data_IF_283913738023
#
_entry.id   IF_283913738023
#
_cell.length_a   1.000
_cell.length_b   1.000
_cell.length_c   1.000
_cell.angle_alpha   90.00
_cell.angle_beta   90.00
_cell.angle_gamma   90.00
#
_symmetry.space_group_name_H-M   'P 1'
#
loop_
_entity.id
_entity.type
_entity.pdbx_description
1 polymer ?
#
# COMPACT_ATOMS: atom_id res chain seq x y z
N UNK A 1 3.22 -7.31 35.16
CA UNK A 1 3.84 -6.39 34.24
C UNK A 1 3.48 -6.27 32.75
N UNK A 2 3.26 -7.60 32.15
CA UNK A 2 2.84 -7.71 30.73
C UNK A 2 1.50 -7.65 30.28
N UNK A 3 0.77 -7.67 30.74
CA UNK A 3 -0.98 -7.99 31.03
C UNK A 3 -0.98 -5.52 30.37
N UNK A 4 -0.40 -5.20 31.55
CA UNK A 4 -0.50 -3.64 31.28
C UNK A 4 0.61 -2.80 29.85
N UNK A 5 1.66 -3.15 30.10
CA UNK A 5 2.30 -3.39 28.92
C UNK A 5 1.29 -3.82 27.29
N UNK A 6 0.58 -4.70 27.60
CA UNK A 6 -0.12 -5.60 26.50
C UNK A 6 -1.51 -4.51 26.14
N UNK A 7 -2.14 -3.47 27.49
CA UNK A 7 -3.45 -2.56 27.31
C UNK A 7 -2.83 -1.41 26.36
N UNK A 8 -1.62 -0.79 26.27
CA UNK A 8 -0.80 0.28 25.74
C UNK A 8 -0.06 0.39 24.72
N UNK A 9 0.09 -1.05 24.01
CA UNK A 9 1.08 -1.67 22.85
C UNK A 9 0.40 -0.90 21.65
N UNK A 10 -1.21 -1.33 21.08
CA UNK A 10 -1.65 -0.44 20.16
C UNK A 10 -2.08 1.35 20.13
N UNK A 11 -1.90 1.14 21.19
CA UNK A 11 -1.47 3.24 21.27
C UNK A 11 -0.43 3.93 20.90
N UNK A 12 0.41 2.90 21.43
CA UNK A 12 2.18 2.95 21.09
C UNK A 12 2.36 3.08 19.93
N UNK A 13 2.30 2.39 19.00
CA UNK A 13 1.82 1.81 17.80
C UNK A 13 1.54 3.11 16.75
N UNK A 14 -0.16 3.33 17.35
CA UNK A 14 -0.87 4.69 16.98
C UNK A 14 0.46 6.06 16.96
N UNK A 15 1.04 5.87 18.27
CA UNK A 15 2.38 7.36 18.29
C UNK A 15 2.73 6.99 17.69
N UNK A 16 3.93 5.77 17.31
CA UNK A 16 4.81 5.82 16.83
C UNK A 16 4.65 5.99 15.41
N UNK A 17 3.34 5.44 14.75
CA UNK A 17 2.87 5.76 13.28
C UNK A 17 2.88 7.31 13.28
N UNK A 18 2.00 7.50 14.37
CA UNK A 18 2.09 9.87 14.15
C UNK A 18 3.08 10.16 14.77
N UNK A 19 4.13 9.31 15.50
CA UNK A 19 5.79 10.09 15.53
C UNK A 19 6.32 10.16 14.25
N UNK A 20 6.03 9.24 13.49
CA UNK A 20 7.26 8.47 12.04
C UNK A 20 6.70 9.57 11.21
N UNK A 21 5.20 10.27 11.22
CA UNK A 21 4.58 11.12 10.00
C UNK A 21 5.22 12.65 10.37
N UNK A 22 5.40 12.64 11.77
CA UNK A 22 6.06 14.22 12.07
C UNK A 22 7.43 13.99 11.94
N UNK A 23 7.96 12.99 12.20
CA UNK A 23 9.65 13.07 12.00
C UNK A 23 9.95 13.27 10.34
N UNK A 24 9.21 12.55 9.49
CA UNK A 24 9.13 12.38 7.86
C UNK A 24 8.73 13.73 7.36
N UNK A 25 8.01 14.52 7.60
CA UNK A 25 7.41 15.69 7.79
C UNK A 25 8.69 16.55 7.98
N UNK A 26 9.22 16.53 9.46
CA UNK A 26 9.81 18.01 9.78
C UNK A 26 11.53 17.07 8.89
N UNK A 27 11.69 15.87 8.64
CA UNK A 27 13.11 15.65 8.09
C UNK A 27 12.77 15.93 6.26
N UNK A 28 11.70 16.44 5.85
CA UNK A 28 11.42 16.85 4.59
C UNK A 28 11.76 17.98 4.38
N UNK A 29 11.51 19.06 5.88
CA UNK A 29 11.19 19.85 5.63
C UNK A 29 12.89 20.79 5.91
N UNK A 30 13.66 19.67 6.29
CA UNK A 30 15.32 20.31 6.35
C UNK A 30 16.10 19.28 5.18
N UNK A 31 15.45 18.22 4.43
CA UNK A 31 16.16 17.99 3.16
C UNK A 31 15.87 18.61 1.71
N UNK A 32 14.66 19.59 2.11
CA UNK A 32 14.82 20.58 1.00
C UNK A 32 15.62 21.67 0.87
N UNK A 33 16.58 21.45 1.88
CA UNK A 33 17.66 22.24 2.05
C UNK A 33 19.09 22.20 1.20
N UNK A 34 19.03 20.76 0.51
CA UNK A 34 19.60 20.07 -0.14
C UNK A 34 19.77 20.35 -1.61
N UNK A 35 20.71 21.05 -2.36
CA UNK A 35 20.40 21.73 -3.90
C UNK A 35 20.05 22.62 -4.19
N UNK A 36 20.40 23.55 -5.34
CA UNK A 36 19.85 24.64 -5.80
C UNK A 36 18.82 24.20 -6.78
N UNK A 37 17.49 24.76 -6.64
CA UNK A 37 16.72 24.44 -7.92
C UNK A 37 15.66 26.04 -7.86
N UNK A 38 15.77 26.56 -8.22
CA UNK A 38 15.14 28.04 -7.94
C UNK A 38 13.64 27.86 -9.18
N UNK A 39 12.39 28.39 -8.59
CA UNK A 39 11.29 28.44 -9.21
C UNK A 39 11.87 29.28 -10.33
N UNK A 40 11.45 29.44 -11.43
CA UNK A 40 11.31 30.49 -12.46
C UNK A 40 10.43 30.52 -13.17
N UNK A 41 9.09 31.40 -13.83
CA UNK A 41 7.95 31.77 -14.09
C UNK A 41 8.40 32.15 -15.80
N UNK A 42 8.06 31.59 -16.83
CA UNK A 42 8.26 32.10 -18.10
C UNK A 42 7.58 33.41 -18.57
N UNK A 43 7.93 34.61 -19.35
CA UNK A 43 7.58 35.53 -19.60
C UNK A 43 6.40 35.58 -20.15
N UNK A 44 6.15 34.71 -20.91
CA UNK A 44 4.35 34.79 -21.74
C UNK A 44 4.55 33.09 -22.08
N UNK A 45 3.35 33.04 -21.82
CA UNK A 45 2.58 31.54 -21.91
C UNK A 45 1.23 32.32 -23.08
N UNK A 46 1.40 31.25 -24.36
CA UNK A 46 0.33 31.40 -25.39
C UNK A 46 -0.14 29.66 -25.29
N UNK A 47 -1.78 30.34 -24.90
CA UNK A 47 -2.59 28.67 -25.13
C UNK A 47 -3.05 28.55 -26.75
N UNK A 48 -3.22 27.69 -27.21
CA UNK A 48 -3.46 26.84 -28.17
C UNK A 48 -5.05 26.65 -28.63
N UNK A 49 -5.58 26.36 -29.51
CA UNK A 49 -7.60 25.87 -29.34
C UNK A 49 -7.28 24.03 -28.92
N UNK A 50 -6.10 23.88 -29.29
CA UNK A 50 -5.94 22.15 -29.60
C UNK A 50 -5.60 21.85 -27.78
N UNK A 51 -5.15 22.83 -26.55
CA UNK A 51 -5.01 22.62 -25.41
C UNK A 51 -3.51 22.43 -24.83
N UNK A 52 -2.73 22.54 -25.93
CA UNK A 52 -1.28 23.04 -26.32
C UNK A 52 -0.94 24.08 -25.78
N UNK A 53 0.04 24.44 -25.02
CA UNK A 53 0.11 25.27 -24.26
C UNK A 53 1.75 26.04 -24.21
N UNK A 54 1.91 27.03 -25.15
CA UNK A 54 3.99 27.59 -25.29
C UNK A 54 4.14 28.47 -24.42
N UNK A 55 5.28 27.76 -23.91
CA UNK A 55 6.00 28.87 -22.47
C UNK A 55 7.12 29.32 -22.94
N UNK A 56 7.48 31.01 -22.89
CA UNK A 56 8.73 31.34 -23.40
C UNK A 56 9.35 32.16 -22.11
N UNK A 57 10.42 31.60 -22.38
CA UNK A 57 11.98 32.62 -21.19
C UNK A 57 12.52 33.17 -22.08
N UNK A 58 12.74 34.63 -21.93
CA UNK A 58 14.09 35.14 -22.17
C UNK A 58 15.37 34.90 -21.62
N UNK A 59 16.46 33.98 -22.03
CA UNK A 59 17.40 33.28 -21.89
C UNK A 59 18.98 34.04 -21.46
N UNK A 60 18.35 35.46 -21.42
CA UNK A 60 19.66 35.96 -21.06
C UNK A 60 20.66 35.67 -19.68
N UNK A 61 19.45 34.72 -18.99
CA UNK A 61 20.35 34.24 -17.55
C UNK A 61 20.33 32.83 -17.63
N UNK A 62 19.69 32.45 -18.49
CA UNK A 62 20.33 30.78 -18.86
C UNK A 62 21.17 30.30 -19.07
N UNK A 63 21.53 30.68 -20.29
CA UNK A 63 22.34 30.69 -21.31
C UNK A 63 23.83 31.04 -20.21
N UNK A 64 24.24 31.86 -20.04
CA UNK A 64 25.46 32.75 -19.22
C UNK A 64 25.83 31.49 -18.04
N UNK A 65 24.69 30.89 -17.35
CA UNK A 65 25.28 30.12 -16.56
C UNK A 65 24.72 28.76 -16.43
N UNK A 66 24.42 28.28 -17.73
CA UNK A 66 24.85 26.82 -17.56
C UNK A 66 23.75 26.36 -16.85
N UNK A 67 22.58 26.79 -16.92
CA UNK A 67 21.12 26.63 -16.11
C UNK A 67 20.44 25.62 -16.82
N UNK A 68 19.98 24.47 -16.45
CA UNK A 68 19.00 23.53 -17.14
C UNK A 68 17.63 24.72 -16.82
N UNK A 69 16.47 23.96 -17.41
CA UNK A 69 15.19 24.53 -17.24
C UNK A 69 14.42 22.85 -16.54
N UNK A 70 13.88 22.45 -15.20
CA UNK A 70 13.53 21.11 -14.86
C UNK A 70 11.92 22.03 -14.75
N UNK A 71 11.04 20.81 -15.17
CA UNK A 71 9.94 21.04 -14.96
C UNK A 71 9.23 19.58 -14.66
N UNK A 72 7.84 19.00 -14.53
CA UNK A 72 6.91 17.96 -13.98
C UNK A 72 6.36 17.79 -15.11
N UNK A 73 5.62 17.06 -15.85
CA UNK A 73 4.44 16.81 -16.64
C UNK A 73 3.78 15.79 -16.63
N UNK A 74 2.53 15.84 -16.63
CA UNK A 74 1.16 14.47 -16.22
C UNK A 74 0.97 14.06 -18.14
N UNK A 75 1.46 13.61 -18.23
CA UNK A 75 0.75 12.48 -19.56
C UNK A 75 0.60 13.71 -20.94
N UNK A 76 1.66 14.79 -20.96
CA UNK A 76 1.98 15.44 -21.17
C UNK A 76 3.34 15.38 -22.83
N UNK A 77 2.98 15.51 -23.79
CA UNK A 77 3.65 15.50 -24.88
C UNK A 77 4.75 16.68 -24.55
N UNK A 78 6.42 16.79 -24.74
CA UNK A 78 6.87 17.76 -24.07
C UNK A 78 8.07 18.19 -25.61
N UNK A 79 8.18 19.47 -26.13
CA UNK A 79 8.91 19.92 -27.13
C UNK A 79 9.80 21.08 -26.49
N UNK A 80 10.97 21.49 -26.45
CA UNK A 80 11.90 22.53 -26.34
C UNK A 80 12.66 22.93 -27.23
N UNK A 81 12.16 24.46 -27.84
CA UNK A 81 13.59 24.58 -28.45
C UNK A 81 13.99 25.87 -27.91
N UNK A 82 15.63 26.30 -28.19
CA UNK A 82 16.36 27.22 -28.10
C UNK A 82 16.77 28.10 -29.25
N UNK A 83 16.09 29.41 -29.48
CA UNK A 83 16.53 30.15 -30.85
C UNK A 83 15.86 29.30 -31.88
N UNK A 84 14.51 28.86 -31.65
CA UNK A 84 14.01 28.30 -32.96
C UNK A 84 14.61 26.80 -33.20
N UNK A 85 15.44 26.46 -32.54
CA UNK A 85 16.18 24.91 -32.88
C UNK A 85 15.75 24.04 -31.99
N UNK A 86 15.39 22.91 -32.46
CA UNK A 86 14.46 21.63 -31.03
C UNK A 86 16.27 21.24 -30.30
N UNK A 87 16.05 21.09 -29.24
CA UNK A 87 17.05 20.73 -28.07
C UNK A 87 16.21 19.59 -27.09
N UNK A 88 15.18 19.54 -26.58
CA UNK A 88 14.90 18.54 -26.07
C UNK A 88 12.69 17.99 -26.93
N UNK A 89 13.19 16.75 -26.82
CA UNK A 89 12.11 16.10 -27.04
C UNK A 89 11.56 14.79 -26.18
N UNK A 90 10.17 14.74 -25.41
CA UNK A 90 9.70 13.79 -25.35
C UNK A 90 8.20 13.42 -25.42
N UNK A 91 8.23 13.17 -26.30
CA UNK A 91 7.16 12.28 -27.58
C UNK A 91 6.57 10.68 -27.29
N UNK A 92 7.58 10.03 -26.96
CA UNK A 92 7.41 8.95 -27.28
C UNK A 92 5.91 7.94 -26.36
N UNK A 93 5.58 7.66 -27.10
CA UNK A 93 3.65 6.55 -26.81
C UNK A 93 3.82 5.30 -26.97
N UNK A 94 3.45 4.51 -25.70
CA UNK A 94 3.35 3.20 -25.64
C UNK A 94 2.58 2.37 -26.84
N UNK A 95 2.07 2.96 -27.86
CA UNK A 95 1.28 2.24 -28.50
C UNK A 95 0.19 1.55 -27.73
N UNK A 96 0.02 -0.07 -27.81
CA UNK A 96 -1.14 -0.92 -27.41
C UNK A 96 -0.58 -0.63 -25.67
N UNK A 97 0.26 -0.07 -25.12
CA UNK A 97 0.29 0.48 -23.40
C UNK A 97 -0.53 1.96 -22.87
N UNK A 98 -0.90 2.41 -24.24
CA UNK A 98 -1.49 3.82 -24.29
C UNK A 98 -0.81 4.71 -24.71
N UNK A 99 -1.47 6.28 -24.91
CA UNK A 99 -0.92 6.96 -25.69
C UNK A 99 -0.37 7.78 -25.13
N UNK A 100 0.16 7.60 -24.07
CA UNK A 100 0.87 8.90 -22.94
C UNK A 100 2.56 8.76 -23.02
N UNK A 101 3.32 9.71 -22.56
CA UNK A 101 4.17 9.80 -22.26
C UNK A 101 5.10 9.14 -21.01
N UNK A 102 3.52 8.90 -19.53
CA UNK A 102 3.64 8.87 -18.91
C UNK A 102 4.05 10.03 -17.59
N UNK A 103 3.85 10.21 -16.85
CA UNK A 103 4.49 11.36 -15.85
C UNK A 103 5.88 11.07 -15.60
N UNK A 104 6.67 12.35 -16.02
CA UNK A 104 8.38 12.90 -16.06
C UNK A 104 8.50 13.98 -15.72
N UNK A 105 10.06 13.68 -15.12
CA UNK A 105 10.73 15.05 -14.75
C UNK A 105 11.60 15.60 -15.50
N UNK A 106 11.16 16.53 -16.49
CA UNK A 106 12.04 16.58 -17.80
C UNK A 106 13.25 17.87 -17.19
N UNK A 107 13.95 17.57 -17.89
CA UNK A 107 15.53 18.07 -17.84
C UNK A 107 15.53 18.56 -19.14
N UNK A 108 15.62 19.90 -19.39
CA UNK A 108 15.96 20.70 -20.31
C UNK A 108 17.40 21.12 -20.29
N UNK A 109 18.23 20.57 -21.07
CA UNK A 109 19.72 21.51 -20.67
C UNK A 109 20.18 22.33 -22.00
N UNK A 110 19.69 23.70 -21.30
CA UNK A 110 19.57 25.24 -22.18
C UNK A 110 21.58 25.37 -22.57
N UNK A 111 21.67 25.35 -24.29
CA UNK A 111 22.89 25.57 -24.93
C UNK A 111 23.81 26.91 -24.78
N UNK A 112 24.56 27.16 -24.05
CA UNK A 112 25.23 28.58 -24.14
C UNK A 112 25.26 29.62 -25.38
N UNK A 113 24.57 30.93 -24.78
CA UNK A 113 24.46 31.82 -26.04
C UNK A 113 22.73 31.80 -26.33
N UNK A 114 22.06 30.72 -26.09
CA UNK A 114 20.86 31.10 -26.11
C UNK A 114 20.16 32.43 -25.75
N UNK A 115 19.15 32.99 -26.65
CA UNK A 115 18.20 34.12 -26.27
C UNK A 115 16.73 33.65 -26.22
N UNK A 116 15.87 32.83 -26.58
CA UNK A 116 15.02 32.82 -26.34
C UNK A 116 14.84 31.16 -26.10
N UNK A 117 14.16 30.50 -24.61
CA UNK A 117 13.47 29.06 -24.96
C UNK A 117 11.92 29.27 -25.20
N UNK A 118 11.71 28.26 -25.60
CA UNK A 118 10.35 28.16 -25.79
C UNK A 118 9.85 26.21 -25.85
N UNK A 119 9.29 26.59 -24.54
CA UNK A 119 8.55 24.41 -24.15
C UNK A 119 7.17 24.16 -25.00
N UNK A 120 6.77 23.76 -25.53
CA UNK A 120 5.47 23.47 -25.79
C UNK A 120 5.17 21.96 -25.10
N UNK A 121 3.93 22.25 -24.79
CA UNK A 121 3.44 21.32 -23.70
C UNK A 121 1.87 20.93 -24.66
N UNK A 122 1.35 19.77 -24.97
CA UNK A 122 0.96 19.28 -25.58
C UNK A 122 -0.22 17.82 -24.39
N UNK A 123 -1.28 18.37 -24.29
CA UNK A 123 -1.99 17.32 -22.83
C UNK A 123 -2.18 16.00 -24.57
N UNK A 124 -1.95 14.97 -23.93
CA UNK A 124 -2.53 13.72 -24.00
C UNK A 124 -3.96 13.56 -23.90
N UNK A 125 -4.28 13.52 -22.80
CA UNK A 125 -6.20 13.54 -22.20
C UNK A 125 -6.49 14.97 -21.86
N UNK A 126 -7.79 15.00 -22.15
CA UNK A 126 -8.54 16.25 -22.20
C UNK A 126 -8.61 16.52 -20.36
N UNK A 127 -8.35 15.98 -19.35
CA UNK A 127 -8.44 15.49 -17.87
C UNK A 127 -6.95 16.46 -18.14
N UNK A 128 -5.95 16.13 -18.48
CA UNK A 128 -4.99 17.71 -18.46
C UNK A 128 -4.14 18.52 -18.67
N UNK A 129 -5.39 19.07 -19.85
CA UNK A 129 -5.18 20.20 -20.25
C UNK A 129 -5.40 21.17 -19.25
N UNK A 130 -4.32 22.36 -19.39
CA UNK A 130 -3.98 23.36 -18.51
C UNK A 130 -3.87 23.01 -17.05
N UNK A 131 -3.30 22.13 -16.76
CA UNK A 131 -2.80 21.55 -15.66
C UNK A 131 -1.45 22.50 -15.22
N UNK A 132 -1.16 23.59 -13.86
CA UNK A 132 -0.04 24.58 -13.80
C UNK A 132 1.32 23.60 -13.43
N UNK A 133 1.79 24.23 -14.73
CA UNK A 133 2.89 23.77 -14.34
C UNK A 133 4.19 24.58 -13.71
N UNK A 134 4.75 24.15 -12.67
CA UNK A 134 5.97 25.18 -12.31
C UNK A 134 7.25 24.70 -12.88
N UNK A 135 8.35 25.78 -13.23
CA UNK A 135 9.30 25.84 -13.49
C UNK A 135 10.45 25.91 -12.80
N UNK A 136 11.55 24.93 -12.94
CA UNK A 136 12.75 25.76 -12.17
C UNK A 136 13.83 25.57 -12.68
N UNK A 137 14.56 26.36 -12.50
CA UNK A 137 16.15 26.56 -12.87
C UNK A 137 17.14 26.06 -11.91
N UNK A 138 18.50 25.30 -12.74
CA UNK A 138 19.69 24.83 -11.63
C UNK A 138 20.20 23.86 -12.04
N UNK A 139 21.04 23.90 -11.84
CA UNK A 139 21.81 22.49 -12.64
C UNK A 139 21.26 20.65 -12.52
N UNK A 140 21.22 20.21 -13.67
CA UNK A 140 20.66 18.66 -13.62
C UNK A 140 20.59 17.79 -12.07
N UNK A 141 22.25 17.83 -12.17
CA UNK A 141 22.58 16.97 -10.82
C UNK A 141 22.23 17.70 -9.32
N UNK A 142 21.70 18.99 -9.32
CA UNK A 142 21.57 20.14 -7.78
C UNK A 142 19.70 19.33 -7.94
N UNK A 143 18.87 19.50 -9.10
CA UNK A 143 17.83 19.26 -9.17
C UNK A 143 17.25 18.01 -9.44
N UNK A 144 18.24 17.16 -9.23
CA UNK A 144 17.74 15.71 -9.23
C UNK A 144 17.99 15.00 -8.11
N UNK A 145 19.04 15.46 -6.97
CA UNK A 145 18.92 15.46 -5.90
C UNK A 145 18.12 16.07 -5.08
N UNK A 146 17.84 16.92 -5.39
CA UNK A 146 16.75 18.11 -4.34
C UNK A 146 15.48 17.37 -4.61
N UNK A 147 15.03 16.81 -5.96
CA UNK A 147 13.75 15.85 -6.22
C UNK A 147 13.73 14.35 -5.36
N UNK A 148 15.02 13.86 -5.78
CA UNK A 148 15.31 12.64 -5.33
C UNK A 148 15.23 13.00 -3.81
N UNK A 149 15.99 14.02 -2.72
CA UNK A 149 15.73 13.95 -1.49
C UNK A 149 13.91 14.26 -0.93
N UNK A 150 13.60 14.98 -1.47
CA UNK A 150 11.97 15.28 -1.14
C UNK A 150 11.13 14.30 -0.80
N UNK A 151 11.53 12.98 -2.19
CA UNK A 151 10.45 12.13 -2.27
C UNK A 151 11.37 10.60 -1.27
N UNK A 152 12.48 10.39 -1.29
CA UNK A 152 12.92 9.34 -0.33
C UNK A 152 12.50 9.19 0.43
N UNK A 153 11.88 9.92 1.78
CA UNK A 153 11.17 9.01 2.62
C UNK A 153 9.81 8.58 2.35
N UNK A 154 8.99 8.90 1.31
CA UNK A 154 7.88 8.87 0.90
C UNK A 154 8.21 7.22 0.01
N UNK A 155 9.24 7.00 -0.41
CA UNK A 155 9.43 5.63 -1.25
C UNK A 155 9.98 4.90 -0.18
N UNK A 156 10.69 5.43 1.10
CA UNK A 156 11.28 4.14 2.10
C UNK A 156 9.72 3.70 2.52
N UNK A 157 8.64 4.79 3.23
CA UNK A 157 7.60 4.25 3.40
C UNK A 157 7.40 3.57 2.47
N UNK A 158 6.84 3.37 1.68
CA UNK A 158 6.48 2.41 0.77
C UNK A 158 7.10 1.12 0.39
N UNK A 159 8.48 1.20 0.47
CA UNK A 159 9.28 0.36 0.43
C UNK A 159 9.16 -0.53 1.87
N UNK A 160 8.91 0.20 3.33
CA UNK A 160 8.20 -0.92 3.83
C UNK A 160 7.31 -1.34 4.03
N UNK A 161 6.47 -0.34 3.66
CA UNK A 161 4.58 -1.33 3.24
C UNK A 161 5.59 -2.52 2.76
N UNK A 162 5.90 -2.65 1.10
CA UNK A 162 6.06 -4.13 0.51
C UNK A 162 6.82 -5.16 1.29
N UNK A 163 7.56 -4.87 2.64
CA UNK A 163 8.78 -5.56 3.21
C UNK A 163 7.54 -6.44 4.33
N UNK A 164 6.60 -5.63 4.59
CA UNK A 164 5.41 -5.94 5.96
C UNK A 164 4.90 -6.91 4.92
N UNK A 165 3.91 -6.44 3.90
CA UNK A 165 3.29 -7.26 3.26
C UNK A 165 3.80 -8.91 2.76
N UNK A 166 5.24 -8.49 2.27
CA UNK A 166 5.22 -10.15 1.57
C UNK A 166 6.15 -10.64 3.46
N UNK A 167 6.25 -10.30 4.24
CA UNK A 167 6.37 -10.50 5.77
C UNK A 167 5.35 -11.41 5.97
N UNK A 168 3.63 -10.53 5.90
CA UNK A 168 2.90 -11.92 6.49
C UNK A 168 2.29 -12.14 5.91
N UNK A 169 2.67 -12.63 4.14
CA UNK A 169 2.19 -13.41 3.75
C UNK A 169 3.33 -15.09 3.61
N UNK A 170 4.57 -14.68 3.72
CA UNK A 170 5.73 -15.57 4.00
C UNK A 170 5.31 -16.68 6.03
N UNK A 171 4.78 -15.78 6.37
CA UNK A 171 4.72 -15.96 7.85
C UNK A 171 3.29 -16.66 8.06
N UNK A 172 2.08 -16.14 7.22
CA UNK A 172 0.78 -17.29 7.03
C UNK A 172 1.39 -18.53 6.11
N UNK A 173 2.13 -18.32 5.40
CA UNK A 173 2.37 -19.48 5.08
C UNK A 173 3.29 -20.65 5.73
N UNK A 174 4.00 -20.14 6.77
CA UNK A 174 4.43 -20.86 7.56
C UNK A 174 3.99 -21.65 8.39
N UNK A 175 3.08 -20.51 9.11
CA UNK A 175 2.03 -20.86 10.34
C UNK A 175 0.82 -21.53 10.06
N UNK A 176 -0.27 -21.30 8.70
CA UNK A 176 -1.08 -21.75 8.55
C UNK A 176 -1.67 -23.20 8.76
N UNK A 177 -0.48 -24.08 8.38
CA UNK A 177 -0.53 -25.50 8.23
C UNK A 177 -0.80 -25.79 10.01
N UNK A 178 -0.54 -25.28 10.97
CA UNK A 178 0.16 -25.78 12.19
C UNK A 178 -0.57 -24.95 13.00
N UNK A 179 -1.39 -23.61 12.94
CA UNK A 179 -1.72 -22.89 13.84
C UNK A 179 -3.62 -22.89 13.89
N UNK A 180 -3.92 -23.32 12.30
CA UNK A 180 -5.08 -23.26 11.98
C UNK A 180 -6.03 -21.45 11.66
N UNK A 181 -4.44 -20.80 11.01
CA UNK A 181 -4.73 -19.56 11.18
C UNK A 181 -5.16 -18.97 9.83
N UNK A 182 -6.79 -18.26 10.17
CA UNK A 182 -7.80 -17.41 9.04
C UNK A 182 -6.21 -17.01 8.25
N UNK A 183 -7.56 -16.90 7.11
CA UNK A 183 -6.67 -16.04 5.69
C UNK A 183 -7.05 -14.44 5.71
N UNK A 184 -7.10 -13.81 6.93
CA UNK A 184 -7.40 -12.19 6.89
C UNK A 184 -5.48 -12.11 6.95
N UNK A 185 -4.52 -12.22 7.59
CA UNK A 185 -3.26 -11.90 7.41
C UNK A 185 -3.13 -12.35 6.10
N UNK A 186 -2.73 -13.16 5.16
CA UNK A 186 -2.63 -13.22 3.62
C UNK A 186 -3.33 -12.30 3.05
N UNK A 187 -4.54 -12.11 2.98
CA UNK A 187 -4.89 -10.85 2.47
C UNK A 187 -5.07 -9.77 2.55
N UNK A 188 -4.73 -9.66 3.67
CA UNK A 188 -3.89 -8.10 4.15
C UNK A 188 -2.27 -8.11 3.38
N UNK A 189 -1.59 -9.11 3.93
CA UNK A 189 -0.31 -9.05 3.06
C UNK A 189 -0.09 -8.77 1.96
N UNK A 190 -1.51 -9.51 1.24
CA UNK A 190 -1.30 -9.49 -0.59
C UNK A 190 -1.74 -8.01 -0.71
N UNK A 191 -2.68 -7.43 0.21
CA UNK A 191 -3.15 -5.60 -0.23
C UNK A 191 -1.53 -4.89 -0.19
N UNK A 192 -1.37 -4.83 1.27
CA UNK A 192 0.36 -4.39 1.59
C UNK A 192 1.32 -4.52 0.16
N UNK A 193 1.32 -5.64 0.05
CA UNK A 193 2.04 -5.78 -1.10
C UNK A 193 2.22 -4.83 -2.10
N UNK A 194 0.45 -5.34 -2.90
CA UNK A 194 0.13 -4.41 -4.12
C UNK A 194 0.08 -2.74 -4.11
N UNK A 195 -0.38 -2.49 -2.56
CA UNK A 195 -0.82 -1.15 -2.57
C UNK A 195 0.84 -0.39 -2.32
N UNK A 196 1.89 -1.20 -1.52
CA UNK A 196 3.44 -0.25 -1.40
C UNK A 196 3.84 -0.81 -2.86
N UNK A 197 3.92 -1.52 -3.33
CA UNK A 197 4.36 -1.50 -5.12
C UNK A 197 3.85 0.00 -5.67
N UNK A 198 2.68 0.04 -5.28
CA UNK A 198 1.51 1.33 -6.28
C UNK A 198 2.12 2.29 -5.41
N UNK A 199 2.18 2.68 -4.67
CA UNK A 199 2.38 4.07 -3.86
C UNK A 199 4.37 3.90 -3.91
N UNK A 200 5.13 3.02 -4.06
CA UNK A 200 6.25 3.27 -4.29
C UNK A 200 6.58 4.05 -6.07
N UNK A 201 5.96 3.34 -6.90
CA UNK A 201 5.56 3.91 -8.26
C UNK A 201 5.42 5.10 -8.08
N UNK A 202 4.77 5.61 -7.46
CA UNK A 202 3.59 7.66 -7.82
C UNK A 202 4.95 8.39 -6.73
N UNK A 203 5.95 7.70 -6.48
CA UNK A 203 7.16 8.66 -5.69
C UNK A 203 7.67 9.39 -6.98
N UNK A 204 8.46 10.49 -6.89
CA UNK A 204 8.99 10.89 -7.68
C UNK A 204 10.39 10.50 -8.06
N UNK A 205 11.01 10.07 -6.47
CA UNK A 205 12.09 8.95 -6.22
C UNK A 205 12.39 8.16 -7.53
N UNK A 206 10.79 7.09 -7.33
CA UNK A 206 11.13 6.59 -8.58
C UNK A 206 11.09 6.59 -9.74
N UNK A 207 10.44 7.86 -10.23
CA UNK A 207 10.08 8.55 -10.88
C UNK A 207 11.19 8.68 -11.68
N UNK A 208 12.35 9.38 -11.16
CA UNK A 208 14.01 9.23 -11.04
C UNK A 208 15.00 8.31 -11.59
N UNK A 209 14.48 6.83 -11.10
CA UNK A 209 15.11 5.88 -11.30
C UNK A 209 14.63 5.05 -12.80
N UNK A 210 13.13 4.48 -12.28
CA UNK A 210 12.77 3.87 -14.07
C UNK A 210 12.56 5.19 -15.06
N UNK A 211 13.41 4.72 -15.85
CA UNK A 211 13.43 5.45 -17.10
C UNK A 211 12.25 4.95 -17.94
N UNK A 212 11.47 3.94 -17.83
CA UNK A 212 10.10 3.43 -18.63
C UNK A 212 9.33 3.97 -17.92
N UNK A 213 8.66 5.30 -18.06
CA UNK A 213 7.26 5.91 -17.49
C UNK A 213 6.01 5.37 -18.14
N UNK A 214 6.50 5.11 -19.75
CA UNK A 214 5.08 4.24 -20.14
C UNK A 214 4.55 3.22 -19.23
N UNK A 215 5.84 2.00 -19.01
CA UNK A 215 5.62 0.88 -18.58
C UNK A 215 4.66 0.73 -16.87
N UNK A 216 5.83 1.75 -16.70
CA UNK A 216 5.78 2.19 -15.01
C UNK A 216 4.17 3.14 -14.70
N UNK A 217 3.52 3.62 -15.62
CA UNK A 217 2.32 4.33 -15.56
C UNK A 217 1.17 3.27 -15.90
N UNK A 218 1.52 1.52 -16.80
CA UNK A 218 0.86 0.92 -17.23
C UNK A 218 0.60 -0.41 -15.81
N UNK A 219 1.72 -0.19 -15.14
CA UNK A 219 2.02 -0.93 -13.97
C UNK A 219 0.68 -0.71 -12.87
N UNK A 220 1.24 1.32 -12.75
CA UNK A 220 0.32 2.02 -11.80
C UNK A 220 -1.09 1.42 -11.60
N UNK A 221 -1.57 1.39 -12.94
CA UNK A 221 -3.17 1.20 -13.17
C UNK A 221 -3.66 -0.26 -12.90
N UNK A 222 -2.82 -1.40 -13.21
CA UNK A 222 -3.01 -2.33 -12.99
C UNK A 222 -3.24 -3.13 -11.66
N UNK A 223 -2.07 -2.51 -10.61
CA UNK A 223 -1.91 -2.48 -9.26
C UNK A 223 -2.99 -2.08 -8.63
N UNK A 224 -3.53 -0.45 -9.16
CA UNK A 224 -4.80 -0.14 -8.74
C UNK A 224 -6.09 -0.74 -8.65
N UNK A 225 -6.23 -1.54 -9.93
CA UNK A 225 -7.45 -2.18 -10.48
C UNK A 225 -7.21 -3.39 -9.43
N UNK A 226 -6.12 -4.17 -9.22
CA UNK A 226 -5.87 -5.68 -8.49
C UNK A 226 -5.79 -5.51 -7.00
N UNK A 227 -5.43 -4.05 -6.32
CA UNK A 227 -6.14 -4.27 -4.84
C UNK A 227 -6.81 -4.16 -4.34
N UNK A 228 -8.13 -4.23 -4.99
CA UNK A 228 -9.23 -4.28 -4.41
C UNK A 228 -9.97 -5.47 -4.28
N UNK A 229 -9.13 -6.16 -5.01
CA UNK A 229 -9.63 -7.64 -4.59
C UNK A 229 -8.99 -8.34 -3.00
N UNK A 230 -7.81 -7.94 -3.01
CA UNK A 230 -7.15 -8.48 -1.81
C UNK A 230 -7.63 -7.54 -0.53
N UNK A 231 -8.34 -6.71 -0.78
CA UNK A 231 -8.73 -5.77 0.16
C UNK A 231 -10.40 -6.20 0.81
N UNK A 232 -11.49 -6.71 -0.80
CA UNK A 232 -13.01 -7.23 -0.61
C UNK A 232 -12.30 -8.35 0.70
N UNK A 233 -12.11 -9.53 0.26
CA UNK A 233 -10.97 -10.56 1.25
C UNK A 233 -10.71 -10.46 2.10
N UNK A 234 -10.24 -9.14 2.65
CA UNK A 234 -9.27 -8.74 3.83
C UNK A 234 -10.33 -8.43 4.58
N UNK A 235 -11.44 -7.69 3.93
CA UNK A 235 -12.40 -7.23 5.01
C UNK A 235 -13.68 -8.27 5.38
N UNK A 236 -13.99 -9.20 4.06
CA UNK A 236 -14.40 -10.73 4.71
C UNK A 236 -14.10 -11.05 6.01
N UNK A 237 -12.80 -11.55 5.93
CA UNK A 237 -12.16 -12.53 6.64
C UNK A 237 -12.07 -11.96 8.06
N UNK A 238 -11.42 -10.65 8.39
CA UNK A 238 -10.83 -9.98 9.61
C UNK A 238 -12.59 -10.48 10.00
N UNK A 239 -13.24 -9.29 9.50
CA UNK A 239 -14.82 -8.88 10.02
C UNK A 239 -15.70 -10.40 10.30
N UNK A 240 -15.35 -11.56 10.05
CA UNK A 240 -15.88 -12.80 9.76
C UNK A 240 -17.43 -12.52 9.92
N UNK A 241 -17.58 -12.05 8.59
CA UNK A 241 -19.18 -11.42 8.27
C UNK A 241 -20.30 -12.69 7.44
N UNK A 242 -19.09 -14.30 7.78
CA UNK A 242 -19.51 -15.75 7.08
C UNK A 242 -20.22 -15.25 5.82
N UNK A 243 -21.42 -16.54 5.46
CA UNK A 243 -21.54 -16.84 3.91
C UNK A 243 -22.00 -15.98 3.31
N UNK A 244 -22.17 -14.55 3.76
CA UNK A 244 -22.81 -13.85 2.58
C UNK A 244 -22.53 -13.53 1.30
N UNK A 245 -23.16 -13.41 0.56
CA UNK A 245 -22.82 -13.88 -1.09
C UNK A 245 -22.59 -12.27 -1.55
N UNK A 246 -22.75 -10.98 -0.99
CA UNK A 246 -22.54 -9.83 -0.98
C UNK A 246 -20.85 -9.60 -1.44
N UNK A 247 -20.16 -10.28 -0.72
CA UNK A 247 -18.59 -10.04 -1.02
C UNK A 247 -17.69 -10.68 -2.29
N UNK A 248 -19.04 -11.94 -2.75
CA UNK A 248 -18.82 -12.55 -4.05
C UNK A 248 -19.18 -11.78 -5.12
N UNK A 249 -20.11 -10.76 -5.02
CA UNK A 249 -20.68 -9.74 -5.96
C UNK A 249 -19.67 -8.65 -5.99
N UNK A 250 -19.49 -8.72 -5.00
CA UNK A 250 -18.39 -7.14 -5.38
C UNK A 250 -16.94 -7.50 -6.46
N UNK A 251 -16.40 -9.24 -5.47
CA UNK A 251 -14.85 -9.81 -6.20
C UNK A 251 -15.34 -9.87 -7.87
N UNK A 252 -16.86 -9.86 -7.83
CA UNK A 252 -16.93 -10.35 -9.14
C UNK A 252 -17.30 -9.27 -10.41
N UNK A 253 -17.61 -8.07 -9.53
CA UNK A 253 -17.91 -6.61 -10.36
C UNK A 253 -16.38 -6.00 -10.10
N UNK A 254 -15.04 -6.10 -9.46
CA UNK A 254 -13.89 -5.93 -9.64
C UNK A 254 -13.10 -6.26 -10.46
N UNK A 255 -13.28 -7.84 -10.84
CA UNK A 255 -12.91 -8.46 -11.63
C UNK A 255 -13.46 -8.43 -13.41
N UNK A 256 -14.95 -8.24 -13.35
CA UNK A 256 -15.20 -7.38 -14.55
C UNK A 256 -14.95 -6.11 -15.01
N UNK A 257 -14.55 -5.35 -14.06
CA UNK A 257 -13.98 -3.96 -14.29
C UNK A 257 -12.92 -4.29 -14.77
N UNK A 258 -12.10 -4.86 -14.41
CA UNK A 258 -10.36 -5.13 -15.14
C UNK A 258 -10.48 -5.82 -16.07
N UNK A 259 -11.42 -6.89 -16.64
CA UNK A 259 -11.42 -7.42 -17.71
C UNK A 259 -11.89 -6.14 -18.62
N UNK A 260 -13.03 -5.22 -18.45
CA UNK A 260 -13.09 -4.15 -19.10
C UNK A 260 -12.54 -3.14 -19.73
N UNK A 261 -11.56 -2.69 -18.48
CA UNK A 261 -10.55 -1.32 -18.69
C UNK A 261 -9.75 -2.06 -19.26
N UNK A 262 -9.02 -3.47 -19.40
CA UNK A 262 -7.98 -3.61 -20.31
C UNK A 262 -8.28 -4.13 -21.13
N UNK A 263 -9.78 -4.33 -21.66
CA UNK A 263 -10.33 -4.43 -22.90
C UNK A 263 -10.31 -3.21 -24.05
N UNK A 264 -10.86 -2.19 -23.27
CA UNK A 264 -10.89 -0.93 -24.13
C UNK A 264 -9.33 -0.56 -23.94
N UNK A 265 -8.55 -0.60 -23.51
CA UNK A 265 -6.74 -0.36 -23.56
C UNK A 265 -6.32 -1.28 -24.81
N UNK A 266 -6.62 -2.68 -25.03
CA UNK A 266 -6.08 -3.51 -26.04
C UNK A 266 -6.87 -3.36 -26.89
N UNK A 267 -8.28 -3.18 -26.95
CA UNK A 267 -8.75 -2.32 -28.21
C UNK A 267 -9.02 -1.00 -28.87
N UNK A 268 -7.72 -0.22 -28.13
CA UNK A 268 -7.48 1.63 -28.30
C UNK A 268 -8.80 1.84 -28.44
N UNK A 269 -9.61 1.85 -27.60
CA UNK A 269 -11.56 2.26 -27.31
C UNK A 269 -11.54 3.72 -26.39
N UNK A 270 -10.49 3.30 -25.62
CA UNK A 270 -10.08 4.15 -24.46
C UNK A 270 -8.52 3.74 -23.68
N UNK A 271 -7.80 4.66 -23.14
CA UNK A 271 -6.64 4.41 -22.34
C UNK A 271 -6.93 4.23 -20.83
N UNK A 272 -6.45 3.39 -20.06
CA UNK A 272 -6.55 3.59 -19.06
C UNK A 272 -6.22 4.43 -18.06
N UNK A 273 -6.16 5.74 -18.19
CA UNK A 273 -6.34 6.99 -17.50
C UNK A 273 -7.83 7.58 -17.96
N UNK A 274 -8.40 7.05 -18.71
CA UNK A 274 -9.20 7.70 -19.29
C UNK A 274 -10.49 6.86 -18.33
N UNK A 275 -10.56 5.71 -18.18
CA UNK A 275 -11.54 4.51 -17.82
C UNK A 275 -10.96 4.69 -16.09
N UNK A 276 -9.78 5.57 -15.53
CA UNK A 276 -9.41 5.63 -14.30
C UNK A 276 -10.71 5.84 -12.72
N UNK A 277 -11.56 6.33 -13.42
CA UNK A 277 -12.46 7.02 -12.76
C UNK A 277 -13.46 5.46 -12.27
N UNK A 278 -13.58 4.52 -12.99
CA UNK A 278 -14.18 3.51 -12.55
C UNK A 278 -13.57 2.50 -12.11
N UNK A 279 -12.14 2.48 -11.67
CA UNK A 279 -11.11 1.86 -10.66
C UNK A 279 -11.69 2.84 -9.27
N UNK A 280 -11.53 4.05 -9.31
CA UNK A 280 -11.62 5.18 -7.89
C UNK A 280 -13.30 4.46 -7.64
N UNK A 281 -13.96 4.83 -8.42
CA UNK A 281 -15.68 4.18 -7.92
C UNK A 281 -15.40 2.37 -7.36
N UNK A 282 -14.68 1.48 -7.76
CA UNK A 282 -14.88 0.27 -7.51
C UNK A 282 -14.01 0.36 -5.94
N UNK A 283 -12.90 1.46 -5.55
CA UNK A 283 -12.54 1.76 -4.24
C UNK A 283 -13.31 1.88 -3.59
N UNK A 284 -14.47 3.08 -3.95
CA UNK A 284 -15.08 3.68 -3.06
C UNK A 284 -16.12 3.01 -2.44
N UNK A 285 -16.51 2.12 -3.52
CA UNK A 285 -17.52 0.93 -3.37
C UNK A 285 -16.74 0.08 -2.04
N UNK A 286 -15.55 -0.51 -2.36
CA UNK A 286 -15.39 -1.73 -1.07
C UNK A 286 -14.77 -0.91 0.26
N UNK A 287 -14.78 0.74 -0.25
CA UNK A 287 -14.35 1.28 1.13
C UNK A 287 -16.38 1.54 2.16
N UNK A 288 -16.96 1.57 1.02
CA UNK A 288 -18.46 1.62 1.63
C UNK A 288 -18.82 -0.02 2.22
N UNK A 289 -18.43 -0.94 1.12
CA UNK A 289 -18.36 -2.10 1.95
C UNK A 289 -17.95 -2.49 3.11
N UNK A 290 -16.88 -1.97 3.75
CA UNK A 290 -16.09 -2.31 4.45
C UNK A 290 -16.87 -1.42 5.37
N UNK A 291 -17.22 0.16 5.73
CA UNK A 291 -18.13 0.73 6.36
C UNK A 291 -19.12 -0.03 6.90
N UNK A 292 -20.58 -0.25 5.89
CA UNK A 292 -21.53 -1.52 6.05
C UNK A 292 -21.31 -2.58 6.71
N UNK A 293 -20.10 -3.26 6.69
CA UNK A 293 -20.01 -4.44 7.74
C UNK A 293 -19.58 -4.04 9.00
N UNK A 294 -18.61 -2.53 9.42
CA UNK A 294 -18.01 -2.47 10.21
C UNK A 294 -19.08 -1.99 11.39
N UNK A 295 -20.31 -1.09 10.59
CA UNK A 295 -21.79 -0.41 11.45
C UNK A 295 -22.69 -1.68 11.25
N UNK A 296 -22.90 -3.08 10.47
CA UNK A 296 -23.60 -4.05 10.99
C UNK A 296 -23.02 -4.93 12.20
N UNK A 297 -21.67 -5.18 12.36
CA UNK A 297 -21.20 -5.31 13.03
C UNK A 297 -21.00 -4.83 14.70
N UNK A 298 -21.33 -3.32 14.66
CA UNK A 298 -21.45 -2.38 16.11
C UNK A 298 -23.15 -2.53 16.27
N UNK A 299 -23.87 -2.61 15.79
CA UNK A 299 -25.53 -2.58 15.78
C UNK A 299 -25.47 -4.03 16.23
N UNK A 300 -25.05 -4.83 15.99
CA UNK A 300 -24.88 -6.27 16.99
C UNK A 300 -24.17 -6.58 18.09
N UNK A 301 -23.49 -5.79 18.37
CA UNK A 301 -22.64 -5.42 19.53
C UNK A 301 -21.84 -6.68 19.22
N UNK A 302 -21.39 -6.92 18.27
CA UNK A 302 -19.97 -8.21 18.53
C UNK A 302 -18.36 -7.35 17.91
N UNK A 303 -18.49 -6.17 18.64
CA UNK A 303 -17.17 -5.33 18.09
C UNK A 303 -16.06 -5.77 19.64
N UNK A 304 -15.60 -7.11 19.68
CA UNK A 304 -14.40 -7.39 20.71
C UNK A 304 -14.15 -5.89 20.91
N UNK A 305 -13.21 -5.67 22.31
CA UNK A 305 -12.62 -4.82 22.97
C UNK A 305 -11.21 -4.95 22.00
N UNK A 306 -10.64 -5.63 21.66
CA UNK A 306 -9.50 -6.16 20.11
C UNK A 306 -10.03 -5.06 19.15
N UNK A 307 -11.32 -5.81 18.52
CA UNK A 307 -11.33 -4.73 17.07
C UNK A 307 -11.76 -3.95 17.25
N UNK A 308 -12.25 -3.11 18.42
CA UNK A 308 -12.08 -1.58 18.38
C UNK A 308 -11.28 -0.64 18.18
N UNK A 309 -10.02 -0.73 18.36
CA UNK A 309 -8.92 -0.13 17.95
C UNK A 309 -8.33 -0.53 16.33
N UNK A 310 -8.80 -2.12 15.77
CA UNK A 310 -8.73 -2.17 14.56
C UNK A 310 -9.71 -1.12 13.74
N UNK A 311 -11.00 -1.18 13.99
CA UNK A 311 -12.14 -0.17 13.53
C UNK A 311 -12.15 1.30 13.42
N UNK A 312 -11.10 1.84 14.47
CA UNK A 312 -10.67 3.12 14.30
C UNK A 312 -9.75 3.37 13.19
N UNK A 313 -8.69 1.93 13.21
CA UNK A 313 -8.13 2.04 12.29
C UNK A 313 -8.73 1.71 10.69
N UNK A 314 -9.46 1.44 10.24
CA UNK A 314 -10.19 1.43 8.99
C UNK A 314 -10.85 2.32 9.04
N UNK A 315 -11.39 2.92 10.06
CA UNK A 315 -12.37 4.32 9.57
C UNK A 315 -11.11 5.91 9.48
N UNK A 316 -9.63 5.98 9.86
CA UNK A 316 -8.99 6.32 9.51
C UNK A 316 -8.35 6.15 8.58
N UNK A 317 -8.30 5.03 8.01
CA UNK A 317 -7.53 4.40 6.61
C UNK A 317 -8.78 5.23 5.20
N UNK A 318 -10.24 4.63 5.53
CA UNK A 318 -11.48 4.89 4.54
C UNK A 318 -11.20 6.62 4.73
N UNK A 319 -11.13 6.91 5.72
CA UNK A 319 -11.11 8.78 5.35
C UNK A 319 -10.03 9.96 5.06
N UNK A 320 -8.71 8.85 4.67
CA UNK A 320 -7.32 9.06 4.35
C UNK A 320 -7.61 8.77 2.70
N UNK A 321 -8.04 7.49 2.19
CA UNK A 321 -8.41 7.46 0.91
C UNK A 321 -9.11 8.05 -0.06
N UNK A 322 -10.07 8.52 0.92
CA UNK A 322 -11.30 9.51 0.11
C UNK A 322 -11.07 10.82 -0.06
N UNK A 323 -10.08 11.59 1.07
CA UNK A 323 -8.99 12.79 1.20
C UNK A 323 -8.04 12.31 -0.14
N UNK A 324 -7.39 11.61 -0.19
CA UNK A 324 -6.50 11.34 -1.40
C UNK A 324 -6.66 11.29 -2.80
N UNK A 325 -8.08 10.69 -2.67
CA UNK A 325 -8.72 10.79 -3.97
C UNK A 325 -9.30 12.24 -4.66
N UNK A 326 -9.96 12.62 -3.34
CA UNK A 326 -10.28 14.42 -3.51
C UNK A 326 -9.64 15.06 -4.02
N UNK A 327 -8.11 14.85 -3.60
CA UNK A 327 -6.81 15.77 -3.54
C UNK A 327 -6.57 15.65 -5.09
N UNK A 328 -6.34 14.41 -5.17
CA UNK A 328 -5.77 13.97 -6.83
C UNK A 328 -6.99 14.13 -7.74
N UNK A 329 -8.37 14.35 -7.66
CA UNK A 329 -8.93 15.05 -8.55
C UNK A 329 -8.94 16.69 -8.91
N UNK A 330 -8.45 17.16 -7.78
CA UNK A 330 -8.09 18.89 -7.53
C UNK A 330 -6.58 19.10 -8.06
N UNK A 331 -5.74 18.04 -8.29
CA UNK A 331 -4.13 18.34 -8.64
C UNK A 331 -3.76 19.06 -7.74
N UNK A 332 -4.11 18.29 -6.00
CA UNK A 332 -3.38 18.97 -5.48
C UNK A 332 -2.25 18.29 -4.43
N UNK A 333 -1.07 17.75 -4.27
CA UNK A 333 -0.28 16.90 -3.81
C UNK A 333 0.13 15.73 -4.64
N UNK A 334 0.63 14.97 -3.97
CA UNK A 334 0.85 13.30 -4.58
C UNK A 334 -0.42 12.84 -4.09
N UNK A 335 -0.66 11.71 -5.46
CA UNK A 335 -1.73 10.72 -5.12
C UNK A 335 -2.15 10.08 -3.77
N UNK A 336 -1.29 9.99 -3.29
CA UNK A 336 -1.75 8.69 -2.03
C UNK A 336 -0.71 9.80 -0.55
N UNK A 337 -0.66 10.75 -0.38
CA UNK A 337 0.02 11.75 0.44
C UNK A 337 -0.87 11.59 1.99
N UNK A 338 -1.53 10.94 2.04
CA UNK A 338 -2.23 10.68 3.46
C UNK A 338 -2.33 9.14 3.41
N UNK A 339 -2.65 8.48 2.48
CA UNK A 339 -3.32 7.05 2.61
C UNK A 339 -1.90 6.24 2.67
N UNK A 340 -0.82 6.39 2.07
CA UNK A 340 1.06 5.67 2.44
C UNK A 340 0.80 6.23 4.00
N UNK A 341 0.69 7.09 4.76
CA UNK A 341 1.36 6.96 6.21
C UNK A 341 0.02 6.47 6.71
N UNK A 342 -0.59 6.39 6.82
CA UNK A 342 -2.03 6.05 7.84
C UNK A 342 -2.28 4.64 7.64
N UNK A 343 -2.05 4.32 6.17
CA UNK A 343 -1.55 2.49 5.75
C UNK A 343 -1.03 1.84 6.63
N UNK A 344 0.40 2.48 6.19
CA UNK A 344 1.46 1.78 7.39
C UNK A 344 1.35 1.98 8.50
N UNK A 345 0.47 3.01 9.59
CA UNK A 345 0.54 2.73 10.80
C UNK A 345 -0.82 1.77 11.28
N UNK A 346 -1.73 1.41 9.93
CA UNK A 346 -2.81 0.34 9.89
C UNK A 346 -2.18 -0.78 10.48
N UNK A 347 -1.06 -1.04 9.46
CA UNK A 347 -0.42 -2.43 8.78
C UNK A 347 0.45 -2.83 9.79
N UNK A 348 0.93 -2.31 10.75
CA UNK A 348 1.79 -1.84 12.09
C UNK A 348 1.42 -2.53 12.88
N UNK A 349 -0.02 -1.90 13.15
CA UNK A 349 -1.18 -2.68 14.08
C UNK A 349 -1.82 -3.86 14.13
N UNK A 350 -2.31 -3.82 13.24
CA UNK A 350 -2.90 -5.00 12.43
C UNK A 350 -1.43 -6.24 12.39
N UNK A 351 -0.03 -6.02 11.85
CA UNK A 351 0.42 -6.82 12.24
C UNK A 351 0.98 -7.31 13.37
N UNK A 352 0.77 -6.81 13.81
CA UNK A 352 1.39 -6.79 15.84
C UNK A 352 0.27 -7.74 16.26
N UNK A 353 -1.28 -6.79 16.25
CA UNK A 353 -2.52 -7.95 16.85
C UNK A 353 -2.17 -9.87 16.22
N UNK A 354 -2.23 -9.67 15.23
CA UNK A 354 -2.11 -10.81 14.32
C UNK A 354 -1.31 -11.44 15.00
N UNK A 355 0.46 -10.91 15.12
CA UNK A 355 1.61 -12.14 15.82
C UNK A 355 1.58 -12.41 17.13
N UNK A 356 0.45 -10.91 17.73
CA UNK A 356 0.62 -11.61 19.27
C UNK A 356 -0.89 -12.67 19.67
N UNK A 357 -1.66 -12.83 18.66
CA UNK A 357 -2.54 -13.92 18.61
C UNK A 357 -2.48 -14.87 18.28
N UNK A 358 -1.45 -15.09 17.09
CA UNK A 358 -0.86 -16.21 16.66
C UNK A 358 0.17 -16.97 18.10
N UNK A 359 1.16 -15.78 18.64
CA UNK A 359 1.90 -16.45 20.06
C UNK A 359 0.93 -17.11 21.43
N UNK A 360 -0.85 -16.14 21.43
CA UNK A 360 -1.07 -16.92 22.42
C UNK A 360 -1.80 -18.29 22.09
N UNK A 361 -2.38 -18.05 20.64
CA UNK A 361 -2.62 -19.42 20.47
C UNK A 361 -1.88 -20.70 20.03
N UNK A 362 -0.27 -20.67 19.89
CA UNK A 362 0.95 -21.80 20.28
C UNK A 362 0.81 -22.10 21.47
N UNK A 363 0.90 -20.92 22.45
CA UNK A 363 1.09 -21.30 23.88
C UNK A 363 -0.22 -21.79 24.71
N UNK A 364 -1.41 -21.60 24.35
CA UNK A 364 -2.64 -22.35 24.89
C UNK A 364 -2.41 -23.52 24.38
N UNK A 365 -2.26 -24.03 22.54
CA UNK A 365 -1.85 -25.23 22.22
C UNK A 365 -0.76 -25.53 23.06
N UNK A 366 0.15 -25.21 23.43
CA UNK A 366 1.36 -26.03 24.09
C UNK A 366 0.86 -26.52 25.97
N UNK A 367 0.00 -25.43 26.48
CA UNK A 367 -0.92 -25.59 27.72
C UNK A 367 -1.47 -26.62 27.17
N UNK A 368 -2.22 -27.24 26.47
CA UNK A 368 -3.66 -28.09 26.16
C UNK A 368 -2.67 -29.48 26.32
N UNK A 369 -1.65 -29.53 25.25
CA UNK A 369 -0.94 -30.88 25.16
C UNK A 369 0.00 -30.61 26.74
N UNK A 370 -0.05 -29.99 27.50
CA UNK A 370 0.75 -30.53 28.60
C UNK A 370 -0.55 -30.83 30.08
N UNK A 371 -1.74 -29.87 29.49
CA UNK A 371 -3.06 -30.48 30.51
C UNK A 371 -2.99 -32.17 30.05
N UNK A 372 -3.05 -32.27 29.12
CA UNK A 372 -3.43 -33.72 28.07
C UNK A 372 -2.79 -35.10 29.04
N UNK A 373 -1.32 -34.51 29.00
CA UNK A 373 -0.34 -35.83 29.79
C UNK A 373 -0.66 -35.11 31.35
N UNK A 374 -0.59 -34.72 31.76
CA UNK A 374 -1.11 -34.44 33.06
C UNK A 374 -2.03 -34.90 33.44
N UNK A 375 -3.34 -35.04 32.44
CA UNK A 375 -4.57 -35.77 32.63
C UNK A 375 -4.77 -37.67 32.98
N UNK A 376 -3.40 -38.24 32.10
CA UNK A 376 -3.62 -39.33 31.79
C UNK A 376 -2.33 -39.84 32.44
N UNK A 377 -1.03 -39.28 32.54
CA UNK A 377 0.05 -39.70 33.61
C UNK A 377 0.34 -39.10 35.36
N UNK A 378 0.76 -39.93 35.51
CA UNK A 378 1.53 -39.83 36.82
C UNK A 378 2.85 -38.65 37.16
N UNK A 379 2.21 -37.56 37.56
CA UNK A 379 3.68 -36.83 37.34
C UNK A 379 4.64 -37.00 38.36
N UNK A 380 4.99 -38.31 39.24
CA UNK A 380 6.06 -38.83 39.88
C UNK A 380 6.72 -39.50 39.49
N UNK A 381 5.65 -40.94 38.50
CA UNK A 381 6.12 -41.68 38.18
C UNK A 381 5.96 -42.02 36.66
N UNK A 382 5.48 -40.98 36.07
CA UNK A 382 5.72 -41.10 34.41
C UNK A 382 4.32 -42.51 34.36
N UNK A 383 4.19 -42.99 34.42
CA UNK A 383 2.88 -43.96 34.41
C UNK A 383 1.51 -43.56 34.26
N UNK A 384 0.58 -44.14 33.41
CA UNK A 384 -0.93 -43.87 33.46
C UNK A 384 -1.32 -43.76 34.76
N UNK A 385 -1.97 -42.78 34.69
CA UNK A 385 -2.73 -42.86 36.06
C UNK A 385 -4.41 -42.99 36.07
N UNK A 386 -5.09 -42.97 36.94
CA UNK A 386 -6.15 -43.84 37.33
C UNK A 386 -7.36 -43.05 36.30
N UNK A 387 -6.87 -41.74 35.51
CA UNK A 387 -7.92 -41.45 34.97
C UNK A 387 -7.37 -42.29 33.25
N UNK A 388 -6.70 -42.17 32.87
CA UNK A 388 -5.81 -43.03 31.66
C UNK A 388 -6.88 -44.82 32.02
N UNK A 389 -6.30 -44.97 33.32
CA UNK A 389 -7.22 -46.87 33.10
C UNK A 389 -8.52 -46.81 33.02
N UNK A 390 -9.65 -45.47 33.42
CA UNK A 390 -10.83 -46.11 33.52
C UNK A 390 -11.46 -45.89 32.02
N UNK A 391 -10.48 -44.53 31.42
CA UNK A 391 -10.94 -44.43 29.97
C UNK A 391 -10.73 -45.77 29.29
N UNK A 392 -9.60 -46.53 29.37
CA UNK A 392 -9.32 -47.53 28.56
C UNK A 392 -10.42 -49.04 28.86
N UNK A 393 -10.79 -49.07 30.49
CA UNK A 393 -11.53 -49.82 30.85
C UNK A 393 -13.02 -49.41 30.10
N UNK A 394 -13.43 -48.06 30.10
CA UNK A 394 -14.69 -47.39 29.14
C UNK A 394 -14.68 -47.80 27.51
N UNK A 395 -13.51 -48.25 27.05
CA UNK A 395 -13.82 -48.47 26.08
C UNK A 395 -13.22 -49.72 25.26
N UNK A 396 -13.50 -50.58 26.61
CA UNK A 396 -13.21 -52.36 26.38
C UNK A 396 -14.15 -52.48 26.09
N UNK A 397 -14.41 -53.40 24.73
CA UNK A 397 -15.81 -54.05 23.93
C UNK A 397 -15.84 -55.63 24.65
N UNK A 398 -14.64 -56.21 25.31
CA UNK A 398 -14.37 -57.60 26.12
C UNK A 398 -13.03 -57.70 26.91
N UNK A 399 -13.32 -58.26 27.85
CA UNK A 399 -12.41 -58.73 28.57
C UNK A 399 -11.42 -60.00 28.29
N UNK A 400 -11.65 -60.95 26.98
CA UNK A 400 -11.98 -62.01 26.98
C UNK A 400 -10.33 -61.96 26.07
N UNK A 401 -9.12 -63.04 27.19
CA UNK A 401 -8.25 -62.80 26.53
C UNK A 401 -7.54 -62.05 27.33
N UNK A 402 -7.76 -60.92 27.97
CA UNK A 402 -6.85 -59.80 28.73
C UNK A 402 -6.78 -60.39 30.42
N UNK A 403 -5.81 -59.85 30.95
CA UNK A 403 -5.42 -60.45 32.96
C UNK A 403 -5.32 -58.87 33.16
N UNK A 404 -5.84 -58.57 34.17
CA UNK A 404 -6.05 -58.21 35.34
C UNK A 404 -4.84 -58.50 36.56
N UNK A 405 -3.89 -57.45 36.58
CA UNK A 405 -3.18 -57.32 37.84
C UNK A 405 -3.18 -56.52 38.72
N UNK A 406 -3.18 -56.17 39.92
CA UNK A 406 -3.18 -55.28 41.00
C UNK A 406 -1.70 -55.66 41.82
N UNK A 407 -0.89 -54.94 41.83
CA UNK A 407 -0.20 -54.73 43.21
C UNK A 407 0.03 -53.76 44.00
N UNK A 408 0.41 -53.91 45.43
CA UNK A 408 0.13 -53.16 46.76
C UNK A 408 1.42 -53.44 46.96
N UNK A 409 1.84 -52.33 47.57
CA UNK A 409 3.37 -52.13 48.41
C UNK A 409 2.80 -51.73 50.11
N UNK A 410 3.02 -53.14 50.76
CA UNK A 410 3.51 -53.27 51.90
C UNK A 410 4.31 -51.82 52.50
N UNK A 411 4.24 -51.23 53.97
CA UNK A 411 5.11 -50.51 54.51
C UNK A 411 5.71 -49.35 54.00
N UNK A 412 4.79 -48.75 53.04
CA UNK A 412 4.70 -47.42 52.46
C UNK A 412 5.26 -46.12 53.50
N UNK A 413 5.00 -46.38 55.03
CA UNK A 413 4.56 -45.34 56.01
C UNK A 413 5.96 -45.69 56.86
N UNK A 414 6.80 -45.72 56.55
CA UNK A 414 8.08 -46.31 57.45
C UNK A 414 8.79 -44.80 56.98
#
# INVERSE_FOLDING_TARGET
MLRRVKRWMPYLVIAAGLALILLAYAANFKITEFGSMDETSPDTTTRQTDGSEIFSFAAEDYGVMQKDIVFFTNHQLVWAYADGKPIYENTETGGIWGRTTGSHWNFVAVPYGTKEIKIKLTPVYQNVRYQDCTFYTGKEQEAFYKIFAQSVITFFVSALIVILGFGMIVYWCIVHRKAEIGNSLLHLGMFSAIFGVWSANETDAMMLIVRDRIAASFMAYILLMLMGIPFILFVRDFLNIGDRKLWKVLFAINVCEMVFVLGFQFFGIADMKETLWLTHMMLCIALFYMIGCLLYKAFRHQIDRHAKISTVGMILLSAATVTDIVLYYRHIGDADLFGRFVFLAFVLMLGYEAAFYAVDTIEKGRKAKVYEELAIHDVLTGLYNRNAYMEDMSQMKSARGKMFVSFDLNNLKE
#
